data_IF_393890091799
#
_entry.id   IF_393890091799
#
_cell.length_a   1.000
_cell.length_b   1.000
_cell.length_c   1.000
_cell.angle_alpha   90.00
_cell.angle_beta   90.00
_cell.angle_gamma   90.00
#
_symmetry.space_group_name_H-M   'P 1'
#
loop_
_entity.id
_entity.type
_entity.pdbx_description
1 polymer ?
#
# COMPACT_ATOMS: atom_id res chain seq x y z
N UNK A 1 31.00 6.22 68.92
CA UNK A 1 30.28 6.32 67.26
C UNK A 1 30.40 7.52 66.59
N UNK A 2 30.45 8.53 67.05
CA UNK A 2 30.44 9.88 66.55
C UNK A 2 31.22 10.56 65.98
N UNK A 3 32.66 10.20 66.28
CA UNK A 3 33.60 11.06 66.04
C UNK A 3 34.21 10.06 64.48
N UNK A 4 33.43 8.76 64.35
CA UNK A 4 34.22 8.69 63.05
C UNK A 4 33.43 9.11 62.19
N UNK A 5 32.14 9.13 62.57
CA UNK A 5 31.58 9.41 61.23
C UNK A 5 31.90 11.02 60.95
N UNK A 6 32.09 11.79 62.11
CA UNK A 6 32.92 13.25 61.69
C UNK A 6 34.46 13.14 60.75
N UNK A 7 35.22 12.26 60.70
CA UNK A 7 36.49 11.95 60.30
C UNK A 7 35.64 11.31 58.58
N UNK A 8 34.62 10.55 58.62
CA UNK A 8 34.39 10.43 57.24
C UNK A 8 33.86 11.56 56.42
N UNK A 9 33.15 12.34 57.05
CA UNK A 9 32.47 13.58 56.23
C UNK A 9 33.57 14.65 55.72
N UNK A 10 34.84 14.43 57.05
CA UNK A 10 35.93 15.61 56.58
C UNK A 10 36.55 15.09 55.56
N UNK A 11 36.69 13.37 55.15
CA UNK A 11 37.38 12.53 54.11
C UNK A 11 36.77 13.07 52.92
N UNK A 12 35.44 13.01 52.86
CA UNK A 12 34.93 13.02 51.96
C UNK A 12 34.82 14.70 50.81
N UNK A 13 34.60 15.50 52.19
CA UNK A 13 34.41 16.69 51.98
C UNK A 13 36.14 17.57 51.50
N UNK A 14 37.61 16.62 52.02
CA UNK A 14 38.65 16.76 51.56
C UNK A 14 38.71 16.55 50.37
N UNK A 15 38.29 15.31 49.58
CA UNK A 15 38.55 14.84 48.39
C UNK A 15 37.76 15.83 46.98
N UNK A 16 36.34 16.67 48.01
CA UNK A 16 35.61 17.68 46.76
C UNK A 16 36.51 18.68 46.67
N UNK A 17 37.35 19.58 47.77
CA UNK A 17 37.69 20.45 47.73
C UNK A 17 38.85 20.77 46.76
N UNK A 18 39.12 19.96 45.93
CA UNK A 18 40.32 20.14 44.47
C UNK A 18 39.12 20.25 43.62
N UNK A 19 37.56 19.88 43.15
CA UNK A 19 37.43 20.12 42.64
C UNK A 19 36.53 21.12 41.59
N UNK A 20 37.51 21.73 40.90
CA UNK A 20 37.06 23.23 40.16
C UNK A 20 35.84 22.84 39.06
N UNK A 21 35.29 23.81 39.30
CA UNK A 21 33.92 24.12 38.74
C UNK A 21 34.06 23.83 36.76
N UNK A 22 33.72 22.70 36.43
CA UNK A 22 34.19 22.45 34.85
C UNK A 22 33.46 23.38 34.29
N UNK A 23 33.39 24.52 33.76
CA UNK A 23 33.22 25.37 32.82
C UNK A 23 33.26 24.67 31.44
N UNK A 24 32.10 24.21 30.60
CA UNK A 24 32.11 24.11 29.63
C UNK A 24 33.34 24.80 28.44
N UNK A 25 33.74 23.79 27.78
CA UNK A 25 34.42 24.33 27.28
C UNK A 25 33.78 25.41 25.99
N UNK A 26 34.58 26.70 25.52
CA UNK A 26 34.30 27.46 24.52
C UNK A 26 33.62 26.35 23.25
N UNK A 27 32.50 26.63 22.79
CA UNK A 27 31.43 26.09 21.51
C UNK A 27 30.83 24.52 21.87
N UNK A 28 30.81 24.24 23.19
CA UNK A 28 30.65 23.09 23.88
C UNK A 28 28.78 23.35 23.13
N UNK A 29 28.42 24.60 23.69
CA UNK A 29 26.97 24.25 23.30
C UNK A 29 26.44 24.45 22.16
N UNK A 30 27.63 24.83 21.04
CA UNK A 30 26.96 24.95 19.87
C UNK A 30 27.25 23.72 19.03
N UNK A 31 28.48 23.12 19.41
CA UNK A 31 28.58 21.49 19.17
C UNK A 31 27.43 20.60 19.61
N UNK A 32 26.68 20.73 20.91
CA UNK A 32 25.48 19.96 21.45
C UNK A 32 23.99 20.38 20.89
N UNK A 33 23.98 21.38 21.10
CA UNK A 33 23.29 22.00 19.76
C UNK A 33 22.73 21.62 18.07
N UNK A 34 24.24 21.19 17.24
CA UNK A 34 24.26 20.86 16.04
C UNK A 34 23.64 19.73 16.03
N UNK A 35 24.57 18.97 17.59
CA UNK A 35 24.08 17.15 17.46
C UNK A 35 22.73 16.82 17.42
N UNK A 36 21.78 17.75 18.50
CA UNK A 36 20.50 17.68 18.70
C UNK A 36 19.67 17.92 17.84
N UNK A 37 19.85 19.15 16.70
CA UNK A 37 19.49 19.58 15.21
C UNK A 37 19.65 18.67 14.65
N UNK A 38 20.80 17.72 14.60
CA UNK A 38 20.60 16.40 13.27
C UNK A 38 20.16 15.28 14.01
N UNK A 39 19.56 14.85 15.62
CA UNK A 39 19.10 13.74 15.94
C UNK A 39 17.66 14.52 15.30
N UNK A 40 17.08 15.68 15.39
CA UNK A 40 15.23 16.06 15.06
C UNK A 40 15.67 15.75 13.54
N UNK A 41 16.40 16.12 12.72
CA UNK A 41 16.35 15.62 11.43
C UNK A 41 15.87 14.20 11.26
N UNK A 42 14.65 14.00 10.66
CA UNK A 42 13.97 12.54 10.47
C UNK A 42 15.18 12.39 9.25
N UNK A 43 16.10 11.61 9.06
CA UNK A 43 17.12 10.76 8.29
C UNK A 43 16.20 10.69 7.02
N UNK A 44 16.84 11.67 6.65
CA UNK A 44 15.81 11.87 5.06
C UNK A 44 16.23 10.81 4.56
N UNK A 45 15.21 9.96 4.38
CA UNK A 45 14.89 8.65 3.48
C UNK A 45 14.92 9.24 2.36
N UNK A 46 16.07 9.24 1.39
CA UNK A 46 16.76 8.91 0.57
C UNK A 46 15.35 8.88 -0.50
N UNK A 47 14.72 9.16 -0.83
CA UNK A 47 13.06 8.71 -1.58
C UNK A 47 13.75 8.43 -2.62
N UNK A 48 13.15 7.00 -2.41
CA UNK A 48 14.04 5.98 -3.61
C UNK A 48 13.30 6.57 -4.70
N UNK A 49 13.84 6.94 -5.36
CA UNK A 49 13.46 7.82 -6.88
C UNK A 49 13.08 6.43 -8.30
N UNK A 50 12.88 5.47 -7.18
CA UNK A 50 12.83 4.37 -8.38
C UNK A 50 11.09 3.64 -8.07
N UNK A 51 10.64 4.05 -7.51
CA UNK A 51 9.22 4.16 -6.76
C UNK A 51 8.28 4.89 -8.41
N UNK A 52 8.44 6.14 -8.70
CA UNK A 52 7.80 5.93 -9.97
C UNK A 52 7.78 5.56 -11.61
N UNK A 53 8.83 4.56 -11.61
CA UNK A 53 9.09 4.10 -12.55
C UNK A 53 8.33 2.72 -12.08
N UNK A 54 8.17 1.91 -11.03
CA UNK A 54 7.48 0.69 -10.96
C UNK A 54 5.73 1.01 -10.71
N UNK A 55 5.37 2.06 -10.59
CA UNK A 55 4.33 2.67 -10.55
C UNK A 55 3.99 2.73 -12.30
N UNK A 56 4.68 3.19 -13.09
CA UNK A 56 3.99 3.71 -14.08
C UNK A 56 4.40 2.06 -14.75
N UNK A 57 4.62 1.11 -14.52
CA UNK A 57 5.55 -0.05 -15.16
C UNK A 57 4.01 -0.93 -14.81
N UNK A 58 3.72 -0.93 -13.25
CA UNK A 58 2.21 -1.55 -12.77
C UNK A 58 1.20 -1.05 -13.73
N UNK A 59 0.83 0.22 -14.27
CA UNK A 59 -0.59 0.91 -14.82
C UNK A 59 -0.64 0.18 -16.14
N UNK A 60 1.06 0.23 -16.82
CA UNK A 60 0.98 0.00 -18.08
C UNK A 60 0.86 -1.40 -18.34
N UNK A 61 1.51 -2.53 -17.68
CA UNK A 61 1.18 -3.68 -17.23
C UNK A 61 -0.50 -4.25 -17.34
N UNK A 62 -1.05 -3.54 -16.37
CA UNK A 62 -2.30 -3.65 -16.26
C UNK A 62 -3.32 -3.12 -17.24
N UNK A 63 -3.35 -2.10 -18.11
CA UNK A 63 -3.61 -1.74 -19.48
C UNK A 63 -3.39 -2.77 -20.63
N UNK A 64 -2.06 -3.37 -20.96
CA UNK A 64 -2.05 -4.09 -21.58
C UNK A 64 -3.00 -5.85 -21.44
N UNK A 65 -3.10 -5.83 -20.06
CA UNK A 65 -3.78 -7.24 -19.29
C UNK A 65 -5.40 -6.91 -19.65
N UNK A 66 -6.00 -5.49 -19.68
CA UNK A 66 -7.42 -4.98 -19.76
C UNK A 66 -7.23 -5.23 -21.70
N UNK A 67 -6.17 -4.72 -22.53
CA UNK A 67 -6.30 -4.44 -23.43
C UNK A 67 -6.20 -6.21 -24.48
N UNK A 68 -5.67 -6.95 -23.68
CA UNK A 68 -5.63 -7.94 -24.28
C UNK A 68 -6.85 -8.98 -24.41
N UNK A 69 -7.31 -8.97 -23.14
CA UNK A 69 -9.12 -9.35 -22.36
C UNK A 69 -9.70 -9.03 -23.72
N UNK A 70 -9.63 -7.08 -24.11
CA UNK A 70 -10.97 -6.68 -24.82
C UNK A 70 -10.55 -8.13 -26.46
N UNK A 71 -9.60 -7.58 -26.33
CA UNK A 71 -8.59 -8.20 -28.25
C UNK A 71 -8.97 -9.53 -28.32
N UNK A 72 -8.54 -10.80 -27.04
CA UNK A 72 -8.82 -11.85 -27.46
C UNK A 72 -10.84 -12.39 -26.90
N UNK A 73 -11.18 -11.39 -26.24
CA UNK A 73 -13.05 -11.34 -26.57
C UNK A 73 -13.28 -11.48 -27.81
N UNK A 74 -12.69 -10.29 -28.73
CA UNK A 74 -13.02 -9.81 -29.65
C UNK A 74 -12.71 -11.07 -31.29
N UNK A 75 -11.26 -11.29 -30.80
CA UNK A 75 -10.74 -12.38 -32.36
C UNK A 75 -10.83 -14.01 -31.33
N UNK A 76 -11.18 -14.24 -30.55
CA UNK A 76 -11.39 -15.65 -30.36
C UNK A 76 -12.63 -16.08 -29.69
N UNK A 77 -13.11 -16.88 -30.09
CA UNK A 77 -14.45 -17.97 -30.03
C UNK A 77 -13.35 -18.61 -28.33
N UNK A 78 -13.80 -18.57 -27.61
CA UNK A 78 -13.03 -19.54 -26.76
C UNK A 78 -12.41 -19.64 -25.08
N UNK A 79 -12.63 -18.63 -24.36
CA UNK A 79 -11.64 -19.31 -23.22
C UNK A 79 -12.81 -18.87 -22.33
N UNK A 80 -13.88 -19.69 -21.69
CA UNK A 80 -14.55 -19.42 -20.54
C UNK A 80 -14.03 -19.40 -19.45
N UNK A 81 -13.54 -18.12 -19.00
CA UNK A 81 -13.41 -17.40 -18.17
C UNK A 81 -14.97 -16.71 -16.96
N UNK A 82 -15.48 -17.89 -16.16
CA UNK A 82 -16.67 -17.55 -15.31
C UNK A 82 -17.65 -16.89 -15.36
N UNK A 83 -18.48 -16.38 -16.44
CA UNK A 83 -19.52 -15.27 -16.19
C UNK A 83 -20.56 -15.26 -17.78
N UNK A 84 -19.69 -16.37 -18.98
CA UNK A 84 -21.01 -16.45 -20.20
C UNK A 84 -21.85 -17.40 -20.56
N UNK A 85 -22.33 -18.23 -19.40
CA UNK A 85 -23.09 -19.22 -19.35
C UNK A 85 -24.50 -18.66 -19.60
N UNK A 86 -25.14 -17.73 -18.35
CA UNK A 86 -26.34 -17.08 -18.10
C UNK A 86 -26.76 -16.73 -19.28
N UNK A 87 -26.41 -15.90 -20.44
CA UNK A 87 -27.05 -15.23 -21.41
C UNK A 87 -26.86 -15.70 -22.79
N UNK A 88 -25.90 -17.02 -22.88
CA UNK A 88 -26.33 -17.97 -24.21
C UNK A 88 -27.49 -19.00 -23.89
N UNK A 89 -27.59 -19.18 -22.59
CA UNK A 89 -28.86 -20.30 -22.39
C UNK A 89 -30.07 -19.66 -22.20
N UNK A 90 -30.22 -18.27 -22.00
CA UNK A 90 -31.13 -17.61 -22.03
C UNK A 90 -31.93 -17.19 -23.36
N UNK A 91 -30.79 -17.11 -23.94
CA UNK A 91 -31.25 -16.85 -25.74
C UNK A 91 -31.85 -17.95 -26.16
N UNK A 92 -30.84 -18.83 -26.11
CA UNK A 92 -31.20 -20.32 -26.57
C UNK A 92 -32.90 -20.97 -25.96
N UNK A 93 -32.79 -20.53 -24.72
CA UNK A 93 -34.02 -21.02 -24.22
C UNK A 93 -35.38 -20.14 -25.06
N UNK A 94 -35.33 -18.91 -25.07
CA UNK A 94 -36.05 -17.88 -25.71
C UNK A 94 -36.29 -18.54 -27.56
N UNK A 95 -35.34 -18.65 -27.92
CA UNK A 95 -35.50 -19.31 -29.20
C UNK A 95 -36.19 -20.01 -29.39
N UNK A 96 -36.55 -21.46 -28.34
CA UNK A 96 -36.74 -22.64 -28.60
C UNK A 96 -38.39 -22.55 -28.09
N UNK A 97 -38.64 -21.60 -27.58
CA UNK A 97 -39.95 -21.17 -26.83
C UNK A 97 -40.97 -20.09 -28.30
N UNK A 98 -39.88 -19.68 -29.40
CA UNK A 98 -40.21 -18.77 -30.59
C UNK A 98 -40.72 -19.81 -31.61
N UNK A 99 -40.96 -21.16 -31.01
CA UNK A 99 -41.92 -21.88 -31.83
C UNK A 99 -43.34 -21.72 -31.07
N UNK A 100 -44.06 -20.61 -31.74
CA UNK A 100 -45.44 -20.88 -31.43
C UNK A 100 -45.95 -20.57 -32.90
N UNK A 101 -46.02 -21.15 -34.24
CA UNK A 101 -46.63 -21.18 -35.05
C UNK A 101 -47.63 -21.38 -34.60
N UNK A 102 -48.62 -20.71 -33.56
CA UNK A 102 -50.21 -20.68 -33.62
C UNK A 102 -50.57 -19.96 -34.65
N UNK A 103 -50.10 -18.72 -35.50
CA UNK A 103 -50.80 -18.43 -36.34
C UNK A 103 -50.86 -19.23 -37.84
N UNK A 104 -50.69 -20.14 -37.70
CA UNK A 104 -51.10 -21.07 -38.91
C UNK A 104 -52.07 -22.29 -38.53
N UNK A 105 -52.03 -22.46 -37.57
CA UNK A 105 -53.12 -23.27 -36.91
C UNK A 105 -54.67 -22.69 -37.03
N UNK A 106 -54.67 -21.37 -37.14
CA UNK A 106 -55.75 -20.78 -37.34
C UNK A 106 -56.30 -20.19 -38.82
N UNK A 107 -55.56 -19.92 -39.71
CA UNK A 107 -55.74 -19.91 -40.92
C UNK A 107 -56.25 -21.64 -41.89
N UNK A 108 -56.17 -22.45 -41.37
CA UNK A 108 -56.59 -23.80 -42.01
C UNK A 108 -57.52 -24.06 -41.55
N UNK A 109 -58.57 -23.43 -40.68
CA UNK A 109 -59.83 -23.42 -41.06
C UNK A 109 -61.20 -21.85 -40.76
N UNK A 110 -60.50 -21.11 -41.56
CA UNK A 110 -61.41 -19.82 -42.18
C UNK A 110 -61.55 -20.33 -43.48
N UNK A 111 -61.30 -21.36 -44.19
CA UNK A 111 -61.10 -21.34 -45.53
C UNK A 111 -61.59 -22.57 -46.09
N UNK A 112 -62.75 -23.42 -45.45
CA UNK A 112 -63.55 -24.44 -45.57
C UNK A 112 -65.33 -23.81 -45.42
#
# INVERSE_FOLDING_TARGET
MSMEKTKQIDEILSGLDGVQRASAPEFFYTRLKARMEKGFEPLATRKRVLYPVYALAAVILIMFINAAILVTKQNGAGTDTASVNETETLQSIAAEYNINDVSSLYELNEER
#
